data_IF_251384228155
#
_entry.id   IF_251384228155
#
_cell.length_a   1.000
_cell.length_b   1.000
_cell.length_c   1.000
_cell.angle_alpha   90.00
_cell.angle_beta   90.00
_cell.angle_gamma   90.00
#
_symmetry.space_group_name_H-M   'P 1'
#
loop_
_entity.id
_entity.type
_entity.pdbx_description
1 polymer ?
#
# COMPACT_ATOMS: atom_id res chain seq x y z
N UNK A 1 6.83 -15.11 6.17
CA UNK A 1 6.43 -15.03 4.99
C UNK A 1 6.96 -14.46 3.75
N UNK A 2 6.92 -14.58 2.61
CA UNK A 2 7.96 -13.69 1.41
C UNK A 2 7.76 -12.48 1.21
N UNK A 3 8.57 -11.68 0.25
CA UNK A 3 8.24 -10.33 -0.42
C UNK A 3 8.00 -11.52 -1.61
N UNK A 4 6.84 -11.12 -2.31
CA UNK A 4 6.38 -11.12 -3.09
C UNK A 4 7.15 -10.70 -4.62
N UNK A 5 7.80 -9.66 -4.89
CA UNK A 5 8.91 -8.69 -5.45
C UNK A 5 9.95 -9.78 -6.06
N UNK A 6 10.72 -9.56 -4.60
CA UNK A 6 11.80 -10.37 -4.37
C UNK A 6 11.53 -12.28 -4.87
N UNK A 7 10.35 -12.63 -4.95
CA UNK A 7 9.98 -14.01 -5.13
C UNK A 7 9.77 -14.36 -6.93
N UNK A 8 9.23 -13.05 -7.45
CA UNK A 8 8.98 -13.03 -8.85
C UNK A 8 10.55 -13.22 -9.71
N UNK A 9 11.81 -12.55 -8.68
CA UNK A 9 12.82 -12.28 -9.30
C UNK A 9 13.87 -13.83 -8.50
N UNK A 10 13.14 -14.64 -8.37
CA UNK A 10 13.61 -15.86 -7.93
C UNK A 10 14.29 -15.78 -6.52
N UNK A 11 14.72 -14.60 -5.69
CA UNK A 11 14.87 -14.45 -4.57
C UNK A 11 14.23 -14.87 -3.35
N UNK A 12 15.12 -15.38 -2.24
CA UNK A 12 14.32 -15.62 -1.09
C UNK A 12 14.47 -14.69 0.23
N UNK A 13 13.35 -13.57 0.02
CA UNK A 13 13.84 -12.33 0.79
C UNK A 13 12.51 -12.73 1.81
N UNK A 14 12.73 -12.12 3.51
CA UNK A 14 11.66 -11.98 4.52
C UNK A 14 10.96 -10.87 3.39
N UNK A 15 9.33 -11.08 4.19
CA UNK A 15 8.27 -9.76 4.15
C UNK A 15 8.43 -9.48 5.54
N UNK A 16 8.23 -8.21 5.55
CA UNK A 16 8.29 -7.40 7.22
C UNK A 16 7.00 -6.83 7.06
N UNK A 17 5.99 -6.19 6.08
CA UNK A 17 5.16 -5.48 5.59
C UNK A 17 4.29 -6.35 4.71
N UNK A 18 2.48 -5.85 4.55
CA UNK A 18 1.55 -5.97 3.61
C UNK A 18 1.40 -5.05 2.87
N UNK A 19 0.97 -5.44 1.54
CA UNK A 19 0.29 -4.08 0.75
C UNK A 19 -1.39 -4.27 1.50
N UNK A 20 -1.82 -2.99 1.56
CA UNK A 20 -3.15 -2.69 2.45
C UNK A 20 -4.10 -3.05 1.16
N UNK A 21 -3.76 -2.75 -0.20
CA UNK A 21 -4.49 -2.80 -1.42
C UNK A 21 -4.60 -4.12 -2.08
N UNK A 22 -3.58 -4.95 -1.84
CA UNK A 22 -3.99 -5.75 -3.06
C UNK A 22 -2.97 -7.34 -1.63
N UNK A 23 -2.64 -6.92 -0.66
CA UNK A 23 -2.23 -8.50 0.00
C UNK A 23 -1.02 -9.00 0.00
N UNK A 24 -0.38 -8.12 -0.84
CA UNK A 24 1.42 -8.31 -1.19
C UNK A 24 2.48 -8.53 0.30
N UNK A 25 2.89 -9.55 0.16
CA UNK A 25 3.69 -8.82 1.72
C UNK A 25 5.46 -8.82 0.36
N UNK A 26 6.00 -7.56 1.67
CA UNK A 26 6.96 -7.14 0.88
C UNK A 26 8.03 -6.62 2.08
N UNK A 27 9.16 -6.59 1.77
CA UNK A 27 10.21 -6.94 2.48
C UNK A 27 10.59 -4.76 2.84
N UNK A 28 12.00 -4.87 3.14
CA UNK A 28 12.18 -3.12 3.24
C UNK A 28 12.80 -2.15 2.00
N UNK A 29 13.10 -3.27 1.20
CA UNK A 29 12.97 -2.78 -0.07
C UNK A 29 12.03 -2.09 -0.97
N UNK A 30 10.89 -3.00 -0.97
CA UNK A 30 9.99 -2.82 -2.00
C UNK A 30 8.55 -2.26 -1.14
N UNK A 31 8.34 -2.56 0.28
CA UNK A 31 8.10 -1.32 0.84
C UNK A 31 7.90 0.16 0.70
N UNK A 32 6.91 0.64 0.84
CA UNK A 32 6.21 1.66 0.31
C UNK A 32 5.38 2.50 1.52
N UNK A 33 5.83 3.07 2.32
CA UNK A 33 5.09 3.78 3.45
C UNK A 33 4.86 5.08 3.04
N UNK A 34 3.34 5.61 3.22
CA UNK A 34 3.16 6.79 2.34
C UNK A 34 1.98 7.75 3.54
N UNK A 35 1.78 8.57 3.89
CA UNK A 35 0.95 9.33 4.46
C UNK A 35 -0.20 10.10 3.34
N UNK A 36 -1.21 8.98 2.74
CA UNK A 36 -2.29 8.95 2.10
C UNK A 36 -3.89 9.85 2.29
N UNK A 37 -4.35 10.62 1.41
CA UNK A 37 -5.22 11.17 1.79
C UNK A 37 -6.84 10.03 1.39
N UNK A 38 -7.31 10.10 2.78
CA UNK A 38 -8.54 9.12 3.23
C UNK A 38 -9.72 10.02 3.32
N UNK A 39 -10.58 9.54 2.05
CA UNK A 39 -11.83 9.62 1.79
C UNK A 39 -12.70 9.27 2.59
N UNK A 40 -13.80 9.83 3.78
CA UNK A 40 -14.55 9.29 4.49
C UNK A 40 -15.68 9.96 4.22
N UNK A 41 -16.68 8.49 4.15
CA UNK A 41 -18.05 8.53 3.26
C UNK A 41 -18.75 7.65 3.15
N UNK A 42 -20.07 7.37 3.52
CA UNK A 42 -21.10 6.34 2.78
C UNK A 42 -22.19 6.24 2.25
N UNK A 43 -22.50 5.60 1.54
CA UNK A 43 -23.79 5.92 0.56
C UNK A 43 -25.34 6.12 2.09
N UNK A 44 -26.06 6.87 1.83
CA UNK A 44 -26.01 7.94 0.83
C UNK A 44 -25.36 9.67 0.41
N UNK A 45 -24.42 9.89 1.49
CA UNK A 45 -23.80 10.84 2.19
C UNK A 45 -22.63 11.46 1.00
N UNK A 46 -22.11 12.61 0.95
CA UNK A 46 -21.14 13.33 0.45
C UNK A 46 -19.75 12.14 1.01
N UNK A 47 -18.87 11.53 0.15
CA UNK A 47 -17.46 11.37 0.63
C UNK A 47 -16.97 12.87 0.85
N UNK A 48 -16.58 12.98 2.62
CA UNK A 48 -15.67 14.24 2.54
C UNK A 48 -14.15 13.17 3.08
N UNK A 49 -13.00 14.57 2.94
CA UNK A 49 -11.65 14.24 2.95
C UNK A 49 -10.98 14.80 4.04
N UNK A 50 -10.47 13.42 4.97
CA UNK A 50 -9.94 13.37 5.97
C UNK A 50 -9.05 14.27 6.76
N UNK A 51 -9.49 15.12 7.57
CA UNK A 51 -8.21 15.83 8.42
C UNK A 51 -7.30 14.89 8.52
N UNK A 52 -7.12 14.11 9.08
CA UNK A 52 -5.43 13.33 9.16
C UNK A 52 -5.00 12.15 8.44
N UNK A 53 -3.85 12.50 7.94
CA UNK A 53 -3.98 11.39 6.68
C UNK A 53 -2.91 10.36 7.97
N UNK A 54 -3.50 9.06 7.00
CA UNK A 54 -3.37 7.69 7.77
C UNK A 54 -1.80 7.10 6.92
N UNK A 55 -0.95 6.78 7.80
CA UNK A 55 0.11 6.13 7.20
C UNK A 55 -0.49 4.44 6.65
N UNK A 56 -0.07 4.13 5.32
CA UNK A 56 -0.35 3.23 4.56
C UNK A 56 1.06 2.90 4.54
N UNK A 57 0.54 1.35 4.30
CA UNK A 57 1.76 0.25 3.47
C UNK A 57 1.72 0.18 2.26
N UNK A 58 2.15 0.23 0.99
CA UNK A 58 1.69 0.10 -0.51
C UNK A 58 3.02 -0.96 -0.80
N UNK A 59 3.09 -1.71 -2.04
CA UNK A 59 3.50 -1.84 -2.81
C UNK A 59 3.78 -0.78 -3.91
N UNK A 60 4.73 -1.17 -4.73
CA UNK A 60 5.25 0.13 -5.80
C UNK A 60 4.31 0.21 -6.78
N UNK A 61 3.46 -1.11 -7.66
CA UNK A 61 2.58 -0.89 -8.42
C UNK A 61 1.17 -0.24 -7.68
N UNK A 62 0.98 -0.44 -6.80
CA UNK A 62 -0.30 0.01 -5.95
C UNK A 62 0.17 1.80 -5.16
N UNK A 63 1.05 1.93 -5.13
CA UNK A 63 1.91 3.18 -4.28
C UNK A 63 1.62 4.38 -5.96
N UNK A 64 2.49 3.51 -7.09
CA UNK A 64 1.91 4.73 -8.69
C UNK A 64 0.28 4.65 -8.65
N UNK A 65 -0.48 3.92 -9.11
CA UNK A 65 -1.50 3.80 -8.96
C UNK A 65 -2.34 4.57 -8.08
N UNK A 66 -2.13 5.04 -6.89
CA UNK A 66 -2.86 5.74 -6.00
C UNK A 66 -2.35 7.20 -6.37
N UNK A 67 -0.77 7.92 -6.80
CA UNK A 67 -0.73 8.49 -7.33
C UNK A 67 -1.45 9.33 -8.53
N UNK A 68 -1.70 8.21 -9.19
CA UNK A 68 -2.02 8.47 -10.98
C UNK A 68 -1.06 8.43 -11.94
N UNK A 69 0.00 7.77 -11.52
CA UNK A 69 1.21 7.76 -12.66
C UNK A 69 1.00 6.48 -13.53
#
# INVERSE_FOLDING_TARGET
MKCYVCAKEGKDTDAVAVCIVCGMGLCMDHVIREDIDVWEGGYPFPAEKMRKVLPRILCPECSAAMRGD
#
